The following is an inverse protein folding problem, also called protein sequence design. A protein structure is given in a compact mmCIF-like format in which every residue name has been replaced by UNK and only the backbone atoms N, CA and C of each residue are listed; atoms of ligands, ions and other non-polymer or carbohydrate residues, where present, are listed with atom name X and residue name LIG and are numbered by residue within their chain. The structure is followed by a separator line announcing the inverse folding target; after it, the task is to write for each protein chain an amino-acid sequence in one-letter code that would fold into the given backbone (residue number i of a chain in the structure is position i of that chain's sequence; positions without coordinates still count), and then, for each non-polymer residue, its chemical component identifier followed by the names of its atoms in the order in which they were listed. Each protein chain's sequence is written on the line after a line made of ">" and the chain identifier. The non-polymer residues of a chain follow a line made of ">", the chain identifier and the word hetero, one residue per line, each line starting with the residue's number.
data_IF_754911215278
#
_entry.id   IF_754911215278
#
_cell.length_a   1.000
_cell.length_b   1.000
_cell.length_c   1.000
_cell.angle_alpha   90.00
_cell.angle_beta   90.00
_cell.angle_gamma   90.00
#
_symmetry.space_group_name_H-M   'P 1'
#
loop_
_entity.id
_entity.type
_entity.pdbx_description
1 polymer ?
#
# COMPACT_ATOMS: atom_id res chain seq x y z
N UNK A 1 35.39 11.96 -34.72
CA UNK A 1 35.63 10.53 -35.12
C UNK A 1 35.83 9.59 -33.99
N UNK A 2 35.05 9.14 -33.02
CA UNK A 2 35.19 9.00 -31.86
C UNK A 2 35.12 7.57 -31.52
N UNK A 3 36.52 6.82 -31.61
CA UNK A 3 36.48 5.42 -31.71
C UNK A 3 36.06 4.73 -30.18
N UNK A 4 34.35 4.46 -29.96
CA UNK A 4 34.33 3.44 -28.83
C UNK A 4 35.42 2.18 -28.82
N UNK A 5 36.64 2.23 -28.03
CA UNK A 5 37.02 0.81 -27.55
C UNK A 5 35.95 -0.19 -27.11
N UNK A 6 35.91 -1.55 -27.85
CA UNK A 6 35.26 -2.46 -27.19
C UNK A 6 36.07 -3.22 -26.57
N UNK A 7 35.74 -2.94 -25.05
CA UNK A 7 36.10 -3.95 -24.47
C UNK A 7 35.64 -5.33 -24.09
N UNK A 8 36.05 -6.79 -24.63
CA UNK A 8 35.97 -7.78 -24.23
C UNK A 8 34.98 -8.15 -22.66
N UNK A 9 34.04 -9.20 -23.47
CA UNK A 9 33.23 -9.64 -22.44
C UNK A 9 33.75 -10.97 -21.91
N UNK A 10 34.17 -10.50 -20.30
CA UNK A 10 33.38 -11.35 -19.38
C UNK A 10 33.32 -10.86 -17.76
N UNK A 11 33.65 -9.79 -17.27
CA UNK A 11 33.75 -8.62 -16.41
C UNK A 11 33.41 -7.00 -17.31
N UNK A 12 32.69 -6.17 -17.06
CA UNK A 12 32.44 -4.93 -17.38
C UNK A 12 33.52 -3.82 -16.16
N UNK A 13 34.60 -3.70 -16.83
CA UNK A 13 35.09 -2.94 -15.81
C UNK A 13 35.75 -1.62 -16.57
N UNK A 14 35.65 -0.35 -15.82
CA UNK A 14 36.41 1.19 -16.19
C UNK A 14 37.57 0.72 -15.86
N UNK A 15 38.82 1.07 -16.77
CA UNK A 15 40.15 1.08 -16.59
C UNK A 15 40.52 2.54 -16.64
N UNK A 16 41.45 3.04 -15.50
CA UNK A 16 41.62 3.96 -15.42
C UNK A 16 42.27 5.16 -16.24
N UNK A 17 42.80 4.37 -17.07
CA UNK A 17 43.42 5.74 -18.84
C UNK A 17 41.88 6.13 -18.71
N UNK A 18 40.44 5.50 -19.40
CA UNK A 18 38.95 6.24 -19.51
C UNK A 18 38.59 6.58 -18.80
N UNK A 19 38.79 6.68 -17.79
CA UNK A 19 38.26 7.62 -16.36
C UNK A 19 39.29 8.92 -16.85
N UNK A 20 40.51 8.80 -16.98
CA UNK A 20 41.46 10.33 -16.99
C UNK A 20 41.69 11.01 -18.64
N UNK A 21 41.16 9.91 -19.65
CA UNK A 21 40.47 10.91 -20.71
C UNK A 21 39.04 11.65 -20.80
N UNK A 22 38.34 11.26 -19.24
CA UNK A 22 37.06 12.05 -19.48
C UNK A 22 37.14 13.47 -19.41
N UNK A 23 36.53 14.12 -20.46
CA UNK A 23 36.65 15.73 -20.20
C UNK A 23 35.24 15.94 -19.71
N UNK A 24 35.79 16.53 -18.51
CA UNK A 24 35.03 16.97 -17.37
C UNK A 24 34.75 18.67 -17.74
N UNK A 25 33.42 19.34 -18.05
CA UNK A 25 33.74 20.68 -17.76
C UNK A 25 33.60 20.63 -16.17
N UNK A 26 34.92 21.44 -15.98
CA UNK A 26 34.63 22.01 -14.39
C UNK A 26 34.32 24.22 -14.39
N UNK A 27 33.11 24.11 -13.89
CA UNK A 27 32.72 25.17 -13.71
C UNK A 27 33.46 26.16 -12.41
N UNK A 28 33.30 27.35 -12.59
CA UNK A 28 33.75 28.13 -11.15
C UNK A 28 33.33 27.52 -9.73
N UNK A 29 34.28 27.76 -8.72
CA UNK A 29 34.36 26.88 -7.35
C UNK A 29 33.23 27.43 -6.90
N UNK A 30 32.44 28.67 -6.68
CA UNK A 30 31.09 29.21 -6.68
C UNK A 30 30.20 28.24 -6.90
N UNK A 31 30.26 27.88 -8.29
CA UNK A 31 28.93 27.24 -9.11
C UNK A 31 29.13 25.85 -8.40
N UNK A 32 30.59 25.30 -7.96
CA UNK A 32 30.73 24.08 -7.80
C UNK A 32 29.91 24.20 -6.14
N UNK A 33 29.78 24.98 -5.81
CA UNK A 33 29.59 24.80 -4.07
C UNK A 33 27.86 24.74 -4.15
N UNK A 34 27.23 26.02 -5.16
CA UNK A 34 25.75 25.92 -5.78
C UNK A 34 25.20 24.54 -5.99
N UNK A 35 25.83 23.97 -7.04
CA UNK A 35 25.28 22.65 -7.42
C UNK A 35 25.10 21.51 -6.47
N UNK A 36 26.78 21.66 -5.67
CA UNK A 36 26.71 20.11 -4.21
C UNK A 36 25.40 20.72 -3.52
N UNK A 37 25.01 22.40 -3.48
CA UNK A 37 24.08 22.50 -2.40
C UNK A 37 22.71 22.44 -2.77
N UNK A 38 22.68 22.22 -4.28
CA UNK A 38 21.59 22.17 -4.76
C UNK A 38 20.89 20.59 -4.76
N UNK A 39 22.11 19.76 -5.16
CA UNK A 39 21.67 18.36 -5.35
C UNK A 39 21.51 17.75 -3.85
N UNK A 40 22.04 18.56 -2.99
CA UNK A 40 22.04 17.51 -1.33
C UNK A 40 20.82 17.79 -1.12
N UNK A 41 20.50 19.07 -0.83
CA UNK A 41 18.63 19.25 -1.06
C UNK A 41 17.38 18.37 -1.88
N UNK A 42 18.09 18.24 -3.07
CA UNK A 42 17.36 17.41 -3.91
C UNK A 42 17.25 15.82 -2.89
N UNK A 43 18.61 15.33 -2.71
CA UNK A 43 18.75 13.93 -2.08
C UNK A 43 17.53 13.87 -0.57
N UNK A 44 17.93 15.31 0.70
CA UNK A 44 17.52 15.11 1.71
C UNK A 44 15.46 14.94 1.31
N UNK A 45 15.19 15.49 0.35
CA UNK A 45 13.55 15.70 -0.16
C UNK A 45 13.27 14.47 -0.41
N UNK A 46 14.27 13.54 -1.29
CA UNK A 46 13.98 12.21 -2.40
C UNK A 46 14.04 11.34 -0.64
N UNK A 47 14.87 11.12 0.37
CA UNK A 47 15.01 10.38 1.10
C UNK A 47 13.61 10.69 2.60
N UNK A 48 13.44 12.16 2.63
CA UNK A 48 12.51 12.18 3.47
C UNK A 48 11.10 11.33 2.59
N UNK A 49 10.90 11.88 1.66
CA UNK A 49 9.34 11.48 1.04
C UNK A 49 9.30 9.34 0.55
N UNK A 50 10.81 9.09 0.81
CA UNK A 50 10.87 7.35 0.86
C UNK A 50 10.51 7.01 2.19
N UNK A 51 10.88 7.98 3.16
CA UNK A 51 10.20 7.44 4.35
C UNK A 51 8.80 7.94 4.91
N UNK A 52 8.18 8.86 4.15
CA UNK A 52 6.57 8.72 4.41
C UNK A 52 6.30 7.80 3.44
N UNK A 53 6.73 7.38 2.37
CA UNK A 53 5.98 6.50 1.88
C UNK A 53 5.85 5.22 2.55
N UNK A 54 7.51 4.41 3.16
CA UNK A 54 7.52 3.15 3.62
C UNK A 54 6.46 3.05 5.05
N UNK A 55 6.61 4.69 5.59
CA UNK A 55 5.87 4.72 6.68
C UNK A 55 3.89 4.22 6.41
N UNK A 56 3.62 4.93 5.49
CA UNK A 56 2.34 5.02 4.84
C UNK A 56 1.77 3.32 4.20
N UNK A 57 2.69 3.17 3.55
CA UNK A 57 2.50 1.71 3.14
C UNK A 57 2.72 0.73 4.34
N UNK A 58 3.31 0.54 5.53
CA UNK A 58 3.37 -0.41 6.86
C UNK A 58 2.15 0.32 7.43
N UNK A 59 1.21 1.39 7.69
CA UNK A 59 0.55 1.77 7.72
C UNK A 59 -0.90 1.26 7.30
N UNK A 60 -1.21 1.22 5.99
CA UNK A 60 -2.38 0.41 4.94
C UNK A 60 -2.16 -0.86 4.94
N UNK A 61 -0.71 -1.85 5.25
CA UNK A 61 -0.97 -3.03 5.59
C UNK A 61 -1.30 -3.26 6.79
N UNK A 62 -1.31 -3.01 8.27
CA UNK A 62 -1.96 -3.08 9.63
C UNK A 62 -3.51 -2.78 9.05
N UNK A 63 -3.63 -1.37 8.46
CA UNK A 63 -4.98 -1.16 8.38
C UNK A 63 -5.85 -2.16 7.85
N UNK A 64 -5.70 -3.09 6.88
CA UNK A 64 -6.25 -3.72 6.04
C UNK A 64 -6.25 -4.89 7.21
N UNK A 65 -5.17 -5.32 7.54
CA UNK A 65 -5.53 -6.53 8.40
C UNK A 65 -5.93 -5.85 9.77
N UNK A 66 -6.69 -4.78 10.14
CA UNK A 66 -7.32 -4.62 11.25
C UNK A 66 -8.68 -4.39 10.95
N UNK A 67 -8.93 -4.36 9.48
CA UNK A 67 -10.60 -4.24 9.25
C UNK A 67 -11.33 -5.33 8.51
N UNK A 68 -10.01 -6.35 8.84
CA UNK A 68 -10.49 -8.38 8.48
C UNK A 68 -10.73 -8.48 9.64
N UNK A 69 -9.90 -8.34 10.59
CA UNK A 69 -9.86 -9.06 12.15
C UNK A 69 -11.46 -8.68 12.37
N UNK A 70 -11.78 -6.56 12.80
CA UNK A 70 -13.18 -6.57 12.88
C UNK A 70 -14.34 -6.37 11.87
N UNK A 71 -14.16 -7.22 11.05
CA UNK A 71 -15.27 -7.49 9.88
C UNK A 71 -15.61 -9.26 10.28
N UNK A 72 -14.27 -10.13 10.81
CA UNK A 72 -14.66 -11.54 11.27
C UNK A 72 -15.30 -11.45 12.23
N UNK A 73 -14.86 -10.66 13.19
CA UNK A 73 -15.44 -10.56 14.98
C UNK A 73 -17.03 -9.54 14.53
N UNK A 74 -17.29 -9.61 13.67
CA UNK A 74 -18.65 -8.25 13.28
C UNK A 74 -18.77 -6.48 13.99
N UNK A 75 -17.30 -6.56 14.43
CA UNK A 75 -17.44 -4.92 15.02
C UNK A 75 -17.53 -3.99 13.78
N UNK A 76 -17.80 -3.82 13.04
CA UNK A 76 -18.09 -2.86 12.14
C UNK A 76 -19.30 -2.03 11.71
N UNK A 77 -20.17 -2.95 12.83
CA UNK A 77 -21.99 -2.03 12.12
C UNK A 77 -22.10 -2.15 13.66
N UNK A 78 -22.82 -1.46 14.74
CA UNK A 78 -23.09 -1.17 15.74
C UNK A 78 -24.21 -2.86 16.13
N UNK A 79 -24.26 -3.63 16.98
CA UNK A 79 -24.78 -4.85 16.87
C UNK A 79 -25.66 -4.85 17.42
N UNK A 80 -27.28 -5.03 17.47
CA UNK A 80 -28.29 -5.13 18.30
C UNK A 80 -28.56 -6.13 19.70
N UNK A 81 -28.30 -5.71 20.45
CA UNK A 81 -28.49 -5.99 21.87
C UNK A 81 -29.82 -7.74 21.69
N UNK A 82 -30.56 -7.44 21.24
CA UNK A 82 -31.93 -8.14 20.53
C UNK A 82 -31.07 -9.36 19.52
N UNK A 83 -30.27 -9.03 19.26
CA UNK A 83 -29.61 -9.81 18.21
C UNK A 83 -30.11 -11.46 18.56
N UNK A 84 -30.24 -12.73 17.52
CA UNK A 84 -30.73 -13.96 17.96
C UNK A 84 -29.16 -14.53 18.17
N UNK A 85 -28.76 -15.25 19.04
CA UNK A 85 -27.71 -15.84 18.52
C UNK A 85 -27.42 -16.75 17.34
N UNK A 86 -26.31 -16.85 17.05
CA UNK A 86 -25.89 -17.55 15.58
C UNK A 86 -26.55 -19.34 16.24
N UNK A 87 -26.18 -19.48 17.15
CA UNK A 87 -26.75 -20.83 17.23
C UNK A 87 -28.03 -21.41 17.18
N UNK A 88 -29.25 -20.45 17.75
CA UNK A 88 -30.20 -20.58 17.18
C UNK A 88 -30.65 -20.25 15.99
N UNK A 89 -29.96 -19.76 15.34
CA UNK A 89 -30.36 -19.77 13.80
C UNK A 89 -30.15 -20.87 13.21
N UNK A 90 -28.71 -21.63 13.12
CA UNK A 90 -28.65 -22.79 12.63
C UNK A 90 -29.11 -23.74 13.15
N UNK A 91 -29.46 -23.85 14.24
CA UNK A 91 -30.74 -24.91 14.61
C UNK A 91 -32.04 -25.26 14.02
N UNK A 92 -32.58 -23.85 13.79
CA UNK A 92 -33.76 -23.44 12.84
C UNK A 92 -33.17 -23.98 11.12
N UNK A 93 -31.74 -23.65 10.89
CA UNK A 93 -31.78 -23.78 9.55
C UNK A 93 -31.75 -25.45 9.54
N UNK A 94 -31.16 -26.33 10.34
CA UNK A 94 -31.17 -27.61 10.52
C UNK A 94 -32.60 -28.26 10.92
N UNK A 95 -33.36 -27.77 11.68
CA UNK A 95 -34.79 -28.40 11.45
C UNK A 95 -35.48 -28.57 10.52
N UNK A 96 -35.75 -27.04 9.59
CA UNK A 96 -36.23 -27.04 8.44
C UNK A 96 -35.31 -28.08 7.52
N UNK A 97 -33.99 -28.45 7.15
CA UNK A 97 -33.65 -29.04 6.03
C UNK A 97 -33.86 -30.34 6.52
N UNK A 98 -34.29 -30.86 7.65
CA UNK A 98 -34.66 -32.08 7.43
C UNK A 98 -36.24 -31.87 7.64
N UNK A 99 -36.56 -31.17 7.69
CA UNK A 99 -38.07 -30.69 7.10
C UNK A 99 -38.59 -31.10 5.66
N UNK A 100 -37.53 -31.04 5.06
CA UNK A 100 -37.52 -31.15 3.37
C UNK A 100 -37.61 -29.86 3.01
N UNK A 101 -37.58 -28.58 3.74
CA UNK A 101 -37.85 -27.55 3.36
C UNK A 101 -36.50 -27.17 1.84
N UNK A 102 -37.26 -26.84 0.70
CA UNK A 102 -35.97 -26.42 -0.33
C UNK A 102 -35.23 -25.05 0.12
N UNK A 103 -34.23 -24.93 0.13
CA UNK A 103 -33.16 -23.26 0.31
C UNK A 103 -34.36 -22.59 -0.72
N UNK A 104 -34.63 -21.85 0.48
CA UNK A 104 -35.51 -20.10 -0.38
C UNK A 104 -34.31 -19.78 -0.94
N UNK A 105 -34.43 -19.35 -1.92
CA UNK A 105 -33.24 -18.43 -2.66
C UNK A 105 -33.90 -16.82 -1.96
N UNK A 106 -32.07 -16.64 -2.05
CA UNK A 106 -32.11 -15.24 -1.11
C UNK A 106 -32.67 -13.78 -0.80
N UNK A 107 -33.96 -13.33 -0.01
CA UNK A 107 -34.11 -12.35 0.13
C UNK A 107 -32.90 -11.53 0.08
N UNK A 108 -32.55 -10.20 -0.64
CA UNK A 108 -31.62 -9.71 -0.16
C UNK A 108 -31.90 -9.00 0.98
N UNK A 109 -32.10 -9.36 2.35
CA UNK A 109 -32.17 -8.22 3.54
C UNK A 109 -31.10 -6.78 3.13
N UNK A 110 -31.44 -6.16 2.66
CA UNK A 110 -30.58 -4.51 2.47
C UNK A 110 -30.23 -3.83 3.18
N UNK A 111 -29.14 -4.17 4.09
CA UNK A 111 -28.11 -3.54 5.13
C UNK A 111 -28.88 -2.14 4.69
N UNK A 112 -29.43 -1.42 5.36
CA UNK A 112 -29.28 0.26 5.45
C UNK A 112 -27.98 0.53 5.95
N UNK A 113 -27.05 0.92 4.99
CA UNK A 113 -25.48 1.66 5.76
C UNK A 113 -26.29 3.02 6.42
N UNK A 114 -26.22 3.82 7.36
CA UNK A 114 -26.45 5.28 7.40
C UNK A 114 -25.48 6.20 6.65
N UNK A 115 -25.73 6.86 5.86
CA UNK A 115 -24.63 7.87 5.23
C UNK A 115 -23.88 8.64 6.14
N UNK A 116 -24.27 8.94 7.30
CA UNK A 116 -23.09 9.47 8.26
C UNK A 116 -22.00 8.52 8.80
N UNK A 117 -22.20 6.62 8.39
CA UNK A 117 -21.47 6.21 9.31
C UNK A 117 -20.15 5.87 7.96
N UNK A 118 -21.32 5.83 6.92
CA UNK A 118 -19.85 5.15 4.97
C UNK A 118 -18.86 6.32 5.24
N UNK A 119 -19.70 7.95 5.68
CA UNK A 119 -18.21 9.12 5.64
C UNK A 119 -17.48 8.63 6.58
N UNK A 120 -17.56 8.31 7.98
CA UNK A 120 -16.17 8.00 8.80
C UNK A 120 -15.43 6.93 8.23
N UNK A 121 -15.50 6.39 7.40
CA UNK A 121 -14.72 5.54 6.58
C UNK A 121 -13.93 6.18 5.58
N UNK A 122 -14.68 7.08 5.18
CA UNK A 122 -13.98 7.99 3.72
C UNK A 122 -12.94 8.71 4.54
N UNK A 123 -13.39 9.33 5.69
CA UNK A 123 -12.36 10.31 6.10
C UNK A 123 -11.11 9.86 6.77
N UNK A 124 -10.95 8.40 6.34
CA UNK A 124 -9.66 8.19 6.86
C UNK A 124 -8.68 7.64 5.73
N UNK A 125 -9.44 7.72 4.87
CA UNK A 125 -8.19 7.82 3.12
C UNK A 125 -7.86 9.17 2.95
#
# INVERSE_FOLDING_TARGET
>A
MLGLGSTAVTQPNINAEVIKDLPLPVPPYEEQQEIVRCVEALFKTADALEGRYRTAKAYVDKLTQSILAKAFRGELVPQDPNDEPAEKLLERIRSERENGAKPRSKTKKQVSFNANEVRAIEALK
#
